data_IF_930684621040
#
_entry.id   IF_930684621040
#
_cell.length_a   1.000
_cell.length_b   1.000
_cell.length_c   1.000
_cell.angle_alpha   90.00
_cell.angle_beta   90.00
_cell.angle_gamma   90.00
#
_symmetry.space_group_name_H-M   'P 1'
#
loop_
_entity.id
_entity.type
_entity.pdbx_description
1 polymer ?
2 non-polymer ?
3 non-polymer ?
4 water ?
#
# COMPACT_ATOMS: atom_id res chain seq x y z
N UNK A 2 16.36 28.01 0.42
CA UNK A 2 15.49 28.75 -0.57
C UNK A 2 14.07 28.99 0.02
N UNK A 3 13.09 29.30 -0.81
CA UNK A 3 11.75 29.65 -0.30
C UNK A 3 10.71 28.73 -0.95
N UNK A 4 9.52 28.62 -0.35
CA UNK A 4 8.41 27.95 -1.03
C UNK A 4 8.03 28.78 -2.20
N UNK A 5 7.53 28.15 -3.28
CA UNK A 5 7.10 28.89 -4.47
C UNK A 5 5.87 29.75 -4.22
N UNK A 6 5.77 30.82 -5.00
CA UNK A 6 4.79 31.85 -4.73
C UNK A 6 3.39 31.34 -4.99
N UNK A 7 3.23 30.44 -5.97
CA UNK A 7 1.91 29.84 -6.25
C UNK A 7 1.43 28.96 -5.10
N UNK A 8 2.35 28.30 -4.43
CA UNK A 8 2.01 27.51 -3.26
C UNK A 8 1.62 28.43 -2.09
N UNK A 9 2.51 29.38 -1.80
CA UNK A 9 2.30 30.41 -0.79
C UNK A 9 0.98 31.16 -0.96
N UNK A 10 0.57 31.40 -2.21
CA UNK A 10 -0.68 32.02 -2.51
C UNK A 10 -1.91 31.33 -1.91
N UNK A 11 -1.86 30.00 -1.86
CA UNK A 11 -3.02 29.21 -1.47
C UNK A 11 -2.92 28.54 -0.12
N UNK A 12 -1.71 28.42 0.43
CA UNK A 12 -1.39 27.66 1.62
C UNK A 12 -0.45 28.42 2.54
N UNK A 13 -0.71 28.29 3.85
CA UNK A 13 0.25 28.66 4.92
C UNK A 13 0.98 27.44 5.42
N UNK A 14 2.31 27.48 5.34
CA UNK A 14 3.14 26.30 5.59
C UNK A 14 3.56 26.24 7.04
N UNK A 15 3.79 25.01 7.52
CA UNK A 15 4.01 24.77 8.96
C UNK A 15 4.98 23.60 9.23
N UNK A 16 4.79 22.94 10.39
CA UNK A 16 5.73 21.96 10.94
C UNK A 16 5.91 20.72 10.07
N UNK A 17 7.04 20.04 10.25
CA UNK A 17 7.31 18.77 9.57
C UNK A 17 6.56 17.66 10.29
N UNK A 18 5.90 16.80 9.52
CA UNK A 18 5.19 15.66 10.05
C UNK A 18 6.07 14.42 9.93
N UNK A 19 6.75 14.28 8.79
CA UNK A 19 7.70 13.19 8.59
C UNK A 19 8.81 13.51 7.59
N UNK A 20 9.46 12.45 7.08
CA UNK A 20 10.49 12.60 6.02
C UNK A 20 10.89 11.23 5.43
N UNK A 24 12.75 13.85 -0.10
CA UNK A 24 11.51 13.39 0.55
C UNK A 24 11.23 14.00 1.92
N UNK A 25 10.06 14.64 2.05
CA UNK A 25 9.62 15.26 3.31
C UNK A 25 8.11 15.57 3.26
N UNK A 26 7.43 15.45 4.39
CA UNK A 26 6.01 15.83 4.49
C UNK A 26 5.82 16.91 5.55
N UNK A 27 5.17 18.00 5.14
CA UNK A 27 4.93 19.18 5.96
C UNK A 27 3.44 19.41 6.23
N UNK A 28 3.12 20.01 7.39
CA UNK A 28 1.77 20.45 7.72
C UNK A 28 1.56 21.81 7.07
N UNK A 29 0.39 22.01 6.46
CA UNK A 29 0.00 23.31 5.93
C UNK A 29 -1.50 23.53 6.13
N UNK A 30 -1.93 24.78 5.98
CA UNK A 30 -3.32 25.14 6.06
C UNK A 30 -3.73 25.70 4.74
N UNK A 31 -4.81 25.17 4.19
CA UNK A 31 -5.35 25.74 3.00
C UNK A 31 -6.04 27.05 3.40
N UNK A 32 -5.69 28.16 2.74
CA UNK A 32 -6.18 29.49 3.15
C UNK A 32 -7.68 29.62 2.99
N UNK A 33 -8.18 29.17 1.84
CA UNK A 33 -9.61 29.20 1.53
C UNK A 33 -10.51 28.62 2.63
N UNK A 34 -10.06 27.53 3.22
CA UNK A 34 -10.89 26.73 4.09
C UNK A 34 -10.44 26.73 5.52
N UNK A 35 -9.22 27.21 5.77
CA UNK A 35 -8.57 27.12 7.09
C UNK A 35 -8.45 25.70 7.65
N UNK A 36 -8.34 24.74 6.74
CA UNK A 36 -8.20 23.36 7.12
C UNK A 36 -6.81 22.84 6.78
N UNK A 37 -6.41 21.85 7.56
CA UNK A 37 -5.10 21.24 7.52
C UNK A 37 -4.91 20.33 6.32
N UNK A 38 -3.74 20.38 5.69
CA UNK A 38 -3.40 19.50 4.57
C UNK A 38 -1.98 18.99 4.79
N UNK A 39 -1.52 18.05 3.98
CA UNK A 39 -0.13 17.61 4.05
C UNK A 39 0.50 17.95 2.72
N UNK A 40 1.72 18.44 2.75
CA UNK A 40 2.44 18.79 1.55
C UNK A 40 3.70 17.97 1.46
N UNK A 41 3.70 17.07 0.49
CA UNK A 41 4.84 16.19 0.20
C UNK A 41 5.78 16.91 -0.77
N UNK A 42 7.01 17.06 -0.33
CA UNK A 42 8.04 17.72 -1.12
C UNK A 42 9.01 16.65 -1.65
N UNK A 43 9.08 16.55 -2.97
CA UNK A 43 9.97 15.61 -3.66
C UNK A 43 11.05 16.44 -4.35
N UNK A 44 12.27 16.39 -3.78
CA UNK A 44 13.41 17.14 -4.30
C UNK A 44 13.70 16.72 -5.74
N UNK A 45 13.90 17.69 -6.62
CA UNK A 45 14.15 17.38 -8.04
C UNK A 45 15.60 16.92 -8.27
N UNK A 61 8.74 8.63 -11.80
CA UNK A 61 8.21 9.84 -12.42
C UNK A 61 6.98 10.41 -11.66
N UNK A 62 7.01 11.73 -11.46
CA UNK A 62 6.09 12.36 -10.55
C UNK A 62 4.82 12.74 -11.28
N UNK A 63 4.95 13.12 -12.55
CA UNK A 63 3.78 13.52 -13.33
C UNK A 63 2.86 12.34 -13.69
N UNK A 64 3.41 11.13 -13.82
CA UNK A 64 2.55 9.94 -13.99
C UNK A 64 1.97 9.48 -12.63
N UNK A 65 2.74 9.64 -11.56
CA UNK A 65 2.21 9.43 -10.24
C UNK A 65 1.00 10.35 -10.03
N UNK A 66 1.14 11.63 -10.40
CA UNK A 66 0.05 12.60 -10.29
C UNK A 66 -1.13 12.16 -11.11
N UNK A 67 -0.87 11.74 -12.34
CA UNK A 67 -1.94 11.35 -13.24
C UNK A 67 -2.60 10.05 -12.83
N UNK A 68 -1.85 9.11 -12.28
CA UNK A 68 -2.45 7.92 -11.66
C UNK A 68 -3.34 8.34 -10.48
N UNK A 69 -2.79 9.13 -9.58
CA UNK A 69 -3.53 9.53 -8.38
C UNK A 69 -4.78 10.37 -8.66
N UNK A 70 -4.73 11.23 -9.68
CA UNK A 70 -5.92 11.99 -10.07
C UNK A 70 -7.10 11.10 -10.49
N UNK A 71 -6.79 9.98 -11.13
CA UNK A 71 -7.85 9.16 -11.72
C UNK A 71 -8.45 8.12 -10.74
N UNK A 72 -7.76 7.88 -9.63
CA UNK A 72 -8.21 6.85 -8.69
C UNK A 72 -9.11 7.47 -7.62
N UNK A 73 -10.19 6.75 -7.30
CA UNK A 73 -11.17 7.22 -6.36
C UNK A 73 -11.62 6.07 -5.48
N UNK A 74 -10.93 5.90 -4.36
CA UNK A 74 -11.26 4.83 -3.42
C UNK A 74 -10.98 5.37 -2.02
N UNK A 75 -11.80 4.98 -1.04
CA UNK A 75 -11.60 5.53 0.32
C UNK A 75 -10.32 5.11 1.01
N UNK A 76 -9.66 4.04 0.53
CA UNK A 76 -8.38 3.64 1.14
C UNK A 76 -7.19 3.91 0.24
N UNK A 77 -7.36 4.86 -0.67
CA UNK A 77 -6.24 5.37 -1.45
C UNK A 77 -6.18 6.88 -1.30
N UNK A 78 -5.00 7.41 -1.08
CA UNK A 78 -4.80 8.84 -0.84
C UNK A 78 -5.16 9.69 -2.06
N UNK A 79 -5.85 10.79 -1.83
CA UNK A 79 -6.22 11.73 -2.91
C UNK A 79 -5.29 12.93 -2.97
N UNK A 80 -5.01 13.38 -4.19
CA UNK A 80 -4.19 14.56 -4.42
C UNK A 80 -5.13 15.77 -4.48
N UNK A 81 -4.75 16.82 -3.78
CA UNK A 81 -5.52 18.05 -3.71
C UNK A 81 -4.94 19.09 -4.63
N UNK A 82 -3.63 19.09 -4.79
CA UNK A 82 -3.00 20.11 -5.57
C UNK A 82 -1.59 19.69 -5.88
N UNK A 83 -0.99 20.34 -6.87
CA UNK A 83 0.35 20.00 -7.34
C UNK A 83 1.06 21.26 -7.84
N UNK A 84 2.30 21.42 -7.40
CA UNK A 84 3.16 22.50 -7.83
C UNK A 84 4.49 21.91 -8.23
N UNK A 85 4.81 22.09 -9.50
CA UNK A 85 6.07 21.66 -10.12
C UNK A 85 6.93 22.91 -10.25
N UNK A 86 7.86 23.07 -9.32
CA UNK A 86 8.63 24.30 -9.21
C UNK A 86 10.14 23.97 -9.22
N UNK A 87 10.89 24.41 -8.21
CA UNK A 87 12.29 24.04 -8.06
C UNK A 87 12.34 22.58 -7.60
N UNK A 88 11.46 22.26 -6.65
CA UNK A 88 11.13 20.91 -6.31
C UNK A 88 9.70 20.67 -6.75
N UNK A 89 9.21 19.45 -6.51
CA UNK A 89 7.80 19.13 -6.67
C UNK A 89 7.11 19.27 -5.34
N UNK A 90 5.87 19.77 -5.40
CA UNK A 90 4.99 19.89 -4.21
C UNK A 90 3.67 19.19 -4.44
N UNK A 91 3.42 18.13 -3.67
CA UNK A 91 2.15 17.40 -3.78
C UNK A 91 1.33 17.67 -2.52
N UNK A 92 0.19 18.31 -2.70
CA UNK A 92 -0.77 18.56 -1.61
C UNK A 92 -1.76 17.41 -1.50
N UNK A 93 -1.87 16.84 -0.31
CA UNK A 93 -2.69 15.66 -0.01
C UNK A 93 -3.49 15.89 1.26
N UNK A 94 -4.55 15.10 1.42
CA UNK A 94 -5.26 15.06 2.69
C UNK A 94 -4.31 14.69 3.82
N UNK A 95 -4.49 15.32 4.97
CA UNK A 95 -3.67 15.05 6.13
C UNK A 95 -4.19 13.80 6.86
N UNK A 96 -3.29 12.87 7.11
CA UNK A 96 -3.63 11.64 7.79
C UNK A 96 -3.05 11.79 9.20
N UNK A 97 -3.95 11.98 10.16
CA UNK A 97 -3.58 12.35 11.53
C UNK A 97 -2.91 11.22 12.31
N UNK A 98 -3.14 9.98 11.88
CA UNK A 98 -2.54 8.83 12.53
C UNK A 98 -1.10 8.51 12.20
N UNK A 99 -0.56 9.18 11.18
CA UNK A 99 0.80 8.91 10.76
C UNK A 99 0.92 7.61 9.98
N UNK A 100 2.15 7.09 9.95
CA UNK A 100 2.50 5.86 9.23
C UNK A 100 2.28 4.59 10.05
N UNK A 101 1.83 3.52 9.40
CA UNK A 101 1.70 2.22 10.06
C UNK A 101 3.07 1.79 10.57
N UNK A 102 4.13 2.18 9.86
CA UNK A 102 5.49 1.87 10.32
C UNK A 102 5.65 2.18 11.82
N UNK A 103 5.14 3.31 12.26
CA UNK A 103 5.37 3.71 13.66
C UNK A 103 4.66 2.82 14.67
N UNK A 104 3.60 2.12 14.24
CA UNK A 104 2.87 1.18 15.07
C UNK A 104 3.53 -0.19 15.21
N UNK A 105 4.55 -0.46 14.39
CA UNK A 105 5.16 -1.80 14.32
C UNK A 105 6.67 -1.83 14.54
N UNK A 106 7.34 -0.67 14.63
CA UNK A 106 8.78 -0.62 14.99
C UNK A 106 9.02 -1.08 16.44
N UNK A 107 10.27 -1.45 16.73
CA UNK A 107 10.70 -1.89 18.07
C UNK A 107 9.89 -3.06 18.60
N UNK A 108 9.63 -4.02 17.71
CA UNK A 108 8.83 -5.22 18.03
C UNK A 108 7.48 -4.93 18.68
N UNK A 109 6.96 -3.73 18.44
CA UNK A 109 5.61 -3.42 18.82
C UNK A 109 4.73 -4.20 17.86
N UNK A 110 3.55 -4.55 18.34
CA UNK A 110 2.59 -5.12 17.44
C UNK A 110 1.18 -4.89 17.91
N UNK A 111 0.30 -5.09 16.95
CA UNK A 111 -1.07 -4.70 17.03
C UNK A 111 -1.85 -5.91 17.50
N UNK A 112 -3.00 -5.66 18.10
CA UNK A 112 -3.97 -6.68 18.39
C UNK A 112 -4.32 -7.33 17.04
N UNK A 113 -4.46 -8.65 17.04
CA UNK A 113 -4.86 -9.36 15.84
C UNK A 113 -6.09 -8.71 15.17
N UNK A 114 -7.01 -8.22 16.01
CA UNK A 114 -8.24 -7.58 15.53
C UNK A 114 -7.96 -6.28 14.75
N UNK A 115 -6.96 -5.56 15.20
CA UNK A 115 -6.53 -4.32 14.58
C UNK A 115 -5.78 -4.65 13.26
N UNK A 116 -4.97 -5.71 13.29
CA UNK A 116 -4.34 -6.26 12.10
C UNK A 116 -5.32 -6.57 11.00
N UNK A 117 -6.45 -7.20 11.37
CA UNK A 117 -7.46 -7.56 10.42
C UNK A 117 -8.16 -6.37 9.79
N UNK A 118 -8.50 -5.40 10.61
CA UNK A 118 -9.19 -4.22 10.15
C UNK A 118 -8.32 -3.46 9.16
N UNK A 119 -7.06 -3.29 9.50
CA UNK A 119 -6.13 -2.57 8.63
C UNK A 119 -5.89 -3.38 7.36
N UNK A 120 -5.65 -4.68 7.49
CA UNK A 120 -5.32 -5.53 6.35
C UNK A 120 -6.48 -5.64 5.38
N UNK A 121 -7.69 -5.77 5.91
CA UNK A 121 -8.89 -5.74 5.08
C UNK A 121 -8.91 -4.53 4.15
N UNK A 122 -8.62 -3.37 4.71
CA UNK A 122 -8.62 -2.13 3.96
C UNK A 122 -7.46 -2.07 2.91
N UNK A 123 -6.29 -2.56 3.29
CA UNK A 123 -5.15 -2.69 2.35
C UNK A 123 -5.55 -3.56 1.16
N UNK A 124 -6.20 -4.70 1.44
CA UNK A 124 -6.70 -5.59 0.41
C UNK A 124 -7.69 -4.93 -0.55
N UNK A 125 -8.64 -4.17 0.00
CA UNK A 125 -9.61 -3.47 -0.82
C UNK A 125 -8.89 -2.45 -1.70
N UNK A 126 -7.92 -1.72 -1.13
CA UNK A 126 -7.18 -0.73 -1.87
C UNK A 126 -6.42 -1.39 -3.01
N UNK A 127 -5.66 -2.43 -2.71
CA UNK A 127 -4.86 -3.09 -3.76
C UNK A 127 -5.76 -3.79 -4.77
N UNK A 128 -6.84 -4.40 -4.34
CA UNK A 128 -7.82 -4.95 -5.29
C UNK A 128 -8.31 -3.91 -6.28
N UNK A 129 -8.66 -2.75 -5.77
CA UNK A 129 -9.12 -1.64 -6.60
C UNK A 129 -8.03 -1.22 -7.58
N UNK A 130 -6.78 -1.12 -7.09
CA UNK A 130 -5.66 -0.82 -7.97
C UNK A 130 -5.59 -1.82 -9.11
N UNK A 131 -5.56 -3.10 -8.80
CA UNK A 131 -5.39 -4.13 -9.81
C UNK A 131 -6.58 -4.19 -10.79
N UNK A 132 -7.80 -4.03 -10.31
CA UNK A 132 -8.98 -3.88 -11.19
C UNK A 132 -8.83 -2.80 -12.20
N UNK A 133 -8.21 -1.71 -11.78
CA UNK A 133 -7.95 -0.53 -12.59
C UNK A 133 -6.60 -0.50 -13.31
N UNK A 134 -5.91 -1.64 -13.39
CA UNK A 134 -4.69 -1.76 -14.19
C UNK A 134 -3.46 -1.07 -13.62
N UNK A 135 -3.38 -0.98 -12.30
CA UNK A 135 -2.28 -0.34 -11.62
C UNK A 135 -1.65 -1.30 -10.63
N UNK A 136 -0.33 -1.38 -10.68
CA UNK A 136 0.46 -2.16 -9.71
C UNK A 136 1.22 -1.12 -8.88
N UNK A 137 1.22 -1.23 -7.57
CA UNK A 137 1.86 -0.22 -6.72
C UNK A 137 3.37 -0.33 -6.69
N UNK A 138 3.83 -1.53 -6.45
CA UNK A 138 5.24 -1.90 -6.48
C UNK A 138 6.11 -1.45 -5.30
N UNK A 139 5.58 -0.71 -4.34
CA UNK A 139 6.36 -0.31 -3.16
C UNK A 139 5.50 -0.33 -1.88
N UNK A 140 4.69 -1.37 -1.70
CA UNK A 140 3.86 -1.46 -0.50
C UNK A 140 4.76 -1.81 0.64
N UNK A 141 4.70 -1.00 1.69
CA UNK A 141 5.42 -1.24 2.95
C UNK A 141 4.75 -0.41 4.04
N UNK A 142 5.07 -0.68 5.31
CA UNK A 142 4.39 0.04 6.40
C UNK A 142 4.49 1.55 6.34
N UNK A 143 5.54 2.07 5.71
CA UNK A 143 5.72 3.53 5.55
C UNK A 143 4.72 4.14 4.64
N UNK A 144 4.19 3.33 3.72
CA UNK A 144 3.28 3.83 2.70
C UNK A 144 1.85 3.54 3.00
N UNK A 145 1.57 3.10 4.22
CA UNK A 145 0.24 2.89 4.70
C UNK A 145 -0.02 3.97 5.79
N UNK A 146 -0.98 4.85 5.56
CA UNK A 146 -1.24 5.99 6.45
C UNK A 146 -2.51 5.73 7.22
N UNK A 147 -2.50 6.13 8.50
CA UNK A 147 -3.66 6.01 9.40
C UNK A 147 -4.46 7.34 9.53
N UNK A 148 -5.78 7.25 9.48
CA UNK A 148 -6.68 8.40 9.64
C UNK A 148 -6.66 9.13 10.98
N UNK A 149 -6.40 8.43 12.05
CA UNK A 149 -6.41 9.07 13.35
C UNK A 149 -5.51 8.30 14.28
N UNK A 150 -5.41 8.82 15.49
CA UNK A 150 -4.62 8.18 16.51
C UNK A 150 -5.42 7.12 17.25
N UNK A 151 -6.72 6.99 16.93
CA UNK A 151 -7.51 5.84 17.36
C UNK A 151 -7.00 4.58 16.65
N UNK A 152 -7.15 3.45 17.31
CA UNK A 152 -6.64 2.18 16.85
C UNK A 152 -7.55 1.66 15.75
N UNK A 153 -8.84 1.84 15.97
CA UNK A 153 -9.80 1.58 14.95
C UNK A 153 -9.90 2.84 14.13
N UNK A 154 -9.34 2.79 12.92
CA UNK A 154 -9.42 3.92 11.99
C UNK A 154 -9.35 3.48 10.54
N UNK A 155 -9.45 4.45 9.64
CA UNK A 155 -9.30 4.21 8.22
C UNK A 155 -7.84 4.28 7.87
N UNK A 156 -7.43 3.45 6.93
CA UNK A 156 -6.11 3.56 6.38
C UNK A 156 -6.18 3.95 4.89
N UNK A 157 -5.14 4.63 4.43
CA UNK A 157 -4.99 4.95 3.02
C UNK A 157 -3.56 4.57 2.59
N UNK A 158 -3.45 3.99 1.41
CA UNK A 158 -2.16 3.71 0.81
C UNK A 158 -1.73 4.94 0.02
N UNK A 159 -0.46 5.26 0.16
CA UNK A 159 0.14 6.36 -0.53
C UNK A 159 1.43 5.93 -1.28
N UNK A 160 2.05 6.93 -1.87
CA UNK A 160 3.31 6.81 -2.61
C UNK A 160 3.28 5.92 -3.85
N UNK A 161 2.86 6.52 -4.95
CA UNK A 161 2.74 5.80 -6.18
C UNK A 161 3.86 6.09 -7.15
N UNK A 162 5.01 6.49 -6.61
CA UNK A 162 6.17 6.82 -7.39
C UNK A 162 6.88 5.67 -8.09
N UNK A 163 6.57 4.42 -7.74
CA UNK A 163 7.15 3.23 -8.39
C UNK A 163 6.09 2.46 -9.15
N UNK A 164 4.88 2.99 -9.23
CA UNK A 164 3.76 2.24 -9.69
C UNK A 164 3.81 2.08 -11.20
N UNK A 165 3.10 1.08 -11.72
CA UNK A 165 3.10 0.85 -13.16
C UNK A 165 1.68 0.64 -13.62
N UNK A 166 1.39 1.09 -14.84
CA UNK A 166 0.14 0.82 -15.52
C UNK A 166 0.24 -0.44 -16.38
N UNK A 167 -0.58 -1.44 -16.08
CA UNK A 167 -0.61 -2.69 -16.86
C UNK A 167 -1.39 -2.53 -18.16
N UNK A 170 0.28 -4.99 -24.33
CA UNK A 170 1.69 -5.26 -24.18
C UNK A 170 2.41 -5.50 -25.53
N UNK A 171 3.74 -5.38 -25.48
CA UNK A 171 4.54 -5.60 -26.65
C UNK A 171 4.56 -7.10 -26.96
N UNK A 172 4.50 -7.93 -25.91
CA UNK A 172 4.36 -9.38 -26.06
C UNK A 172 3.12 -9.76 -26.86
N UNK A 173 1.98 -9.22 -26.47
CA UNK A 173 0.73 -9.46 -27.18
C UNK A 173 0.90 -9.10 -28.67
N UNK A 174 1.51 -7.94 -28.93
CA UNK A 174 1.76 -7.53 -30.31
C UNK A 174 2.68 -8.53 -31.01
N UNK A 175 3.75 -8.91 -30.32
CA UNK A 175 4.71 -9.89 -30.83
C UNK A 175 4.03 -11.20 -31.19
N UNK A 176 3.06 -11.65 -30.40
CA UNK A 176 2.41 -12.92 -30.68
C UNK A 176 1.39 -12.88 -31.84
N UNK A 177 1.32 -11.78 -32.59
CA UNK A 177 0.40 -11.71 -33.73
C UNK A 177 0.96 -12.19 -35.09
N UNK A 178 2.29 -12.25 -35.24
CA UNK A 178 2.96 -13.16 -36.24
C UNK A 178 2.80 -14.54 -35.62
N UNK A 179 3.07 -15.69 -36.28
CA UNK A 179 4.20 -16.09 -37.16
C UNK A 179 5.58 -15.82 -36.55
N UNK A 180 6.00 -16.71 -35.65
CA UNK A 180 7.24 -16.57 -34.90
C UNK A 180 8.43 -17.18 -35.63
N UNK A 181 8.36 -17.21 -36.95
CA UNK A 181 9.47 -17.67 -37.77
C UNK A 181 10.80 -17.14 -37.26
N UNK A 182 10.86 -15.84 -36.93
CA UNK A 182 12.13 -15.18 -36.59
C UNK A 182 12.22 -14.86 -35.10
N UNK A 183 11.19 -15.23 -34.35
CA UNK A 183 11.10 -14.98 -32.93
C UNK A 183 11.94 -15.91 -32.03
N UNK A 184 12.56 -15.32 -31.02
CA UNK A 184 13.53 -15.95 -30.16
C UNK A 184 12.83 -16.82 -29.11
N UNK A 185 13.46 -17.96 -28.78
CA UNK A 185 12.79 -18.85 -27.87
C UNK A 185 12.42 -18.24 -26.51
N UNK A 186 13.27 -17.39 -25.96
CA UNK A 186 13.03 -16.83 -24.67
C UNK A 186 11.75 -16.02 -24.65
N UNK A 187 11.35 -15.46 -25.78
CA UNK A 187 10.13 -14.67 -25.84
C UNK A 187 8.93 -15.64 -25.68
N UNK A 188 9.03 -16.78 -26.36
CA UNK A 188 7.98 -17.79 -26.30
C UNK A 188 7.93 -18.39 -24.92
N UNK A 189 9.08 -18.59 -24.29
CA UNK A 189 9.10 -19.04 -22.89
C UNK A 189 8.44 -18.04 -21.95
N UNK A 190 8.62 -16.73 -22.14
CA UNK A 190 8.04 -15.74 -21.24
C UNK A 190 6.49 -15.69 -21.23
N UNK A 191 5.87 -16.23 -22.27
CA UNK A 191 4.40 -16.29 -22.34
C UNK A 191 3.83 -17.07 -21.16
N UNK A 192 4.51 -18.08 -20.65
CA UNK A 192 3.97 -18.87 -19.57
C UNK A 192 3.70 -18.09 -18.30
N UNK A 193 4.46 -17.03 -18.06
CA UNK A 193 4.43 -16.28 -16.81
C UNK A 193 4.02 -14.84 -16.97
N UNK A 194 3.80 -14.35 -18.20
CA UNK A 194 3.38 -13.00 -18.43
C UNK A 194 2.06 -12.68 -17.77
N UNK A 195 1.87 -11.43 -17.41
CA UNK A 195 0.62 -10.98 -16.85
C UNK A 195 0.41 -11.26 -15.37
N UNK A 196 1.47 -11.57 -14.63
CA UNK A 196 1.39 -11.79 -13.17
C UNK A 196 2.23 -10.80 -12.37
N UNK A 197 2.55 -9.67 -12.99
CA UNK A 197 3.33 -8.64 -12.34
C UNK A 197 2.63 -8.09 -11.12
N UNK A 198 1.28 -8.07 -11.15
CA UNK A 198 0.50 -7.62 -9.99
C UNK A 198 0.71 -8.48 -8.75
N UNK A 199 1.21 -9.71 -8.91
CA UNK A 199 1.43 -10.58 -7.77
C UNK A 199 2.52 -10.06 -6.86
N UNK A 200 3.38 -9.14 -7.32
CA UNK A 200 4.40 -8.59 -6.40
C UNK A 200 3.79 -7.82 -5.25
N UNK A 201 2.65 -7.18 -5.52
CA UNK A 201 1.87 -6.45 -4.53
C UNK A 201 1.31 -7.39 -3.43
N UNK A 202 0.82 -8.56 -3.83
CA UNK A 202 0.34 -9.55 -2.90
C UNK A 202 1.41 -10.16 -2.04
N UNK A 203 2.62 -10.33 -2.60
CA UNK A 203 3.77 -10.69 -1.78
C UNK A 203 4.02 -9.65 -0.69
N UNK A 204 4.16 -8.37 -1.07
CA UNK A 204 4.39 -7.29 -0.13
C UNK A 204 3.36 -7.24 0.97
N UNK A 205 2.09 -7.43 0.60
CA UNK A 205 0.98 -7.43 1.53
C UNK A 205 1.20 -8.56 2.51
N UNK A 206 1.64 -9.70 2.01
CA UNK A 206 2.04 -10.83 2.86
C UNK A 206 3.06 -10.50 3.93
N UNK A 207 4.09 -9.75 3.54
CA UNK A 207 5.17 -9.35 4.40
C UNK A 207 4.66 -8.38 5.42
N UNK A 208 3.84 -7.40 5.01
CA UNK A 208 3.26 -6.42 5.93
C UNK A 208 2.38 -7.13 6.96
N UNK A 209 1.53 -8.05 6.52
CA UNK A 209 0.66 -8.78 7.45
C UNK A 209 1.50 -9.58 8.49
N UNK A 210 2.50 -10.31 8.01
CA UNK A 210 3.45 -11.04 8.85
C UNK A 210 4.03 -10.14 9.92
N UNK A 211 4.55 -8.98 9.53
CA UNK A 211 5.05 -7.97 10.47
C UNK A 211 4.02 -7.45 11.49
N UNK A 212 2.81 -7.13 11.01
CA UNK A 212 1.79 -6.62 11.86
C UNK A 212 1.38 -7.69 12.90
N UNK A 213 1.22 -8.93 12.46
CA UNK A 213 0.80 -10.01 13.35
C UNK A 213 1.86 -10.41 14.36
N UNK A 214 3.12 -10.38 13.95
CA UNK A 214 4.22 -10.92 14.75
C UNK A 214 5.15 -9.85 15.41
N UNK A 215 5.14 -8.61 14.92
CA UNK A 215 6.07 -7.58 15.41
C UNK A 215 7.50 -7.70 14.91
N UNK A 216 7.78 -8.71 14.08
CA UNK A 216 9.07 -8.85 13.46
C UNK A 216 8.93 -9.26 11.98
N UNK A 217 9.98 -9.04 11.18
CA UNK A 217 10.05 -9.35 9.74
C UNK A 217 10.31 -10.81 9.35
N UNK A 218 9.65 -11.29 8.29
CA UNK A 218 9.86 -12.68 7.89
C UNK A 218 11.24 -12.96 7.36
N UNK A 219 11.80 -11.98 6.67
CA UNK A 219 13.06 -12.17 6.02
C UNK A 219 13.93 -11.03 6.51
N UNK A 220 15.08 -11.39 7.06
CA UNK A 220 15.91 -10.47 7.81
C UNK A 220 17.32 -11.06 7.93
N UNK A 221 18.30 -10.21 8.15
CA UNK A 221 19.66 -10.70 8.38
C UNK A 221 20.00 -10.75 9.88
N UNK A 222 18.99 -10.66 10.75
CA UNK A 222 19.17 -10.71 12.20
C UNK A 222 19.33 -12.15 12.66
N UNK A 223 20.54 -12.50 13.08
CA UNK A 223 20.85 -13.80 13.66
C UNK A 223 20.46 -14.95 12.72
N UNK A 224 20.95 -14.88 11.49
CA UNK A 224 20.91 -15.99 10.52
C UNK A 224 22.18 -15.97 9.74
N UNK A 225 22.55 -17.14 9.26
CA UNK A 225 23.62 -17.31 8.29
C UNK A 225 23.11 -17.27 6.86
N UNK A 226 21.81 -17.42 6.65
CA UNK A 226 21.26 -17.46 5.28
C UNK A 226 21.12 -16.02 4.76
N UNK A 227 21.53 -15.78 3.51
CA UNK A 227 21.42 -14.45 2.96
C UNK A 227 19.94 -14.06 2.84
N UNK A 228 19.68 -12.77 2.86
CA UNK A 228 18.30 -12.26 2.65
C UNK A 228 17.76 -12.76 1.33
N UNK A 229 18.54 -12.62 0.26
CA UNK A 229 18.12 -13.10 -1.03
C UNK A 229 17.71 -14.54 -0.97
N UNK A 230 18.56 -15.37 -0.35
CA UNK A 230 18.31 -16.81 -0.30
C UNK A 230 17.08 -17.13 0.52
N UNK A 231 16.88 -16.43 1.64
CA UNK A 231 15.64 -16.55 2.45
C UNK A 231 14.40 -16.30 1.57
N UNK A 232 14.45 -15.22 0.80
CA UNK A 232 13.27 -14.82 0.01
C UNK A 232 13.01 -15.77 -1.15
N UNK A 233 14.01 -16.11 -1.96
CA UNK A 233 13.76 -16.99 -3.10
C UNK A 233 13.39 -18.43 -2.68
N UNK A 234 13.78 -18.87 -1.49
CA UNK A 234 13.37 -20.19 -1.03
C UNK A 234 11.99 -20.07 -0.39
N UNK A 235 11.61 -18.86 0.02
CA UNK A 235 10.34 -18.64 0.70
C UNK A 235 10.36 -19.08 2.15
N UNK A 236 11.55 -19.25 2.71
CA UNK A 236 11.70 -19.81 4.04
C UNK A 236 11.81 -18.67 5.04
N UNK A 237 10.65 -18.17 5.45
CA UNK A 237 10.56 -17.13 6.44
C UNK A 237 10.96 -17.64 7.82
N UNK A 238 11.40 -16.69 8.64
CA UNK A 238 11.79 -16.95 10.01
C UNK A 238 10.54 -17.11 10.88
N UNK A 239 10.24 -18.35 11.26
CA UNK A 239 9.11 -18.62 12.15
C UNK A 239 9.54 -18.84 13.61
N UNK A 240 9.13 -17.95 14.50
CA UNK A 240 9.45 -18.05 15.92
C UNK A 240 8.16 -18.43 16.66
N UNK A 241 7.99 -19.73 16.97
CA UNK A 241 6.68 -20.17 17.47
C UNK A 241 6.15 -19.43 18.70
N UNK A 242 7.04 -19.03 19.58
CA UNK A 242 6.66 -18.35 20.82
C UNK A 242 5.98 -17.01 20.57
N UNK A 243 6.45 -16.28 19.56
CA UNK A 243 5.85 -14.99 19.21
C UNK A 243 4.44 -15.23 18.61
N UNK A 244 4.30 -16.34 17.87
CA UNK A 244 3.11 -16.65 17.07
C UNK A 244 2.02 -17.47 17.81
N UNK A 245 2.37 -18.06 18.96
CA UNK A 245 1.42 -18.77 19.84
C UNK A 245 0.19 -17.90 20.12
N UNK A 246 0.42 -16.60 20.31
CA UNK A 246 -0.62 -15.56 20.39
C UNK A 246 -1.66 -15.54 19.26
N UNK A 247 -1.21 -15.85 18.05
CA UNK A 247 -1.96 -15.55 16.83
C UNK A 247 -2.80 -16.72 16.34
N UNK A 248 -4.01 -16.45 15.87
CA UNK A 248 -4.86 -17.48 15.30
C UNK A 248 -4.20 -18.26 14.15
N UNK A 249 -4.58 -19.52 13.99
CA UNK A 249 -4.11 -20.34 12.87
C UNK A 249 -4.59 -19.79 11.53
N UNK A 250 -5.79 -19.20 11.52
CA UNK A 250 -6.38 -18.63 10.31
C UNK A 250 -5.56 -17.47 9.74
N UNK A 251 -5.14 -16.57 10.62
CA UNK A 251 -4.31 -15.41 10.28
C UNK A 251 -3.01 -15.90 9.64
N UNK A 252 -2.36 -16.87 10.29
CA UNK A 252 -1.14 -17.44 9.78
C UNK A 252 -1.33 -18.18 8.49
N UNK A 253 -2.46 -18.87 8.33
CA UNK A 253 -2.75 -19.55 7.09
C UNK A 253 -2.77 -18.56 5.91
N UNK A 254 -3.38 -17.39 6.08
CA UNK A 254 -3.43 -16.37 5.00
C UNK A 254 -2.02 -15.87 4.68
N UNK A 255 -1.25 -15.56 5.70
CA UNK A 255 0.13 -15.17 5.50
C UNK A 255 0.84 -16.18 4.59
N UNK A 256 0.67 -17.45 4.93
CA UNK A 256 1.27 -18.54 4.19
C UNK A 256 0.86 -18.59 2.73
N UNK A 257 -0.35 -18.18 2.41
CA UNK A 257 -0.82 -18.24 1.04
C UNK A 257 -0.37 -17.02 0.21
N UNK A 258 0.07 -15.97 0.90
CA UNK A 258 0.54 -14.74 0.25
C UNK A 258 2.05 -14.82 0.05
N UNK A 259 2.72 -15.51 0.95
CA UNK A 259 4.17 -15.72 0.89
C UNK A 259 4.52 -16.98 0.15
N UNK A 260 3.91 -17.13 -1.02
CA UNK A 260 4.12 -18.26 -1.91
C UNK A 260 5.06 -17.78 -3.00
N UNK A 261 6.10 -18.56 -3.25
CA UNK A 261 7.21 -18.12 -4.09
C UNK A 261 6.81 -18.07 -5.53
N UNK A 262 5.98 -19.01 -5.97
CA UNK A 262 5.46 -19.03 -7.33
C UNK A 262 4.37 -17.98 -7.53
N UNK A 263 4.61 -16.95 -8.35
CA UNK A 263 3.59 -15.91 -8.49
C UNK A 263 2.27 -16.33 -9.09
N UNK A 264 2.25 -17.41 -9.89
CA UNK A 264 1.01 -17.93 -10.47
C UNK A 264 0.17 -18.64 -9.42
N UNK A 265 0.82 -19.22 -8.42
CA UNK A 265 0.12 -19.87 -7.31
C UNK A 265 -0.22 -18.95 -6.14
N UNK A 266 0.41 -17.79 -6.04
CA UNK A 266 0.20 -16.89 -4.89
C UNK A 266 -1.25 -16.43 -4.89
N UNK A 267 -1.82 -16.26 -3.69
CA UNK A 267 -3.14 -15.67 -3.53
C UNK A 267 -3.22 -14.26 -4.16
N UNK A 268 -4.30 -14.02 -4.89
CA UNK A 268 -4.66 -12.72 -5.42
C UNK A 268 -5.37 -11.97 -4.30
N UNK A 269 -5.68 -10.70 -4.50
CA UNK A 269 -6.40 -9.94 -3.49
C UNK A 269 -7.84 -10.50 -3.29
N UNK A 270 -8.47 -10.99 -4.38
CA UNK A 270 -9.80 -11.59 -4.35
C UNK A 270 -9.77 -12.84 -3.50
N UNK A 271 -8.77 -13.67 -3.71
CA UNK A 271 -8.66 -14.90 -2.93
C UNK A 271 -8.43 -14.61 -1.47
N UNK A 272 -7.60 -13.60 -1.17
CA UNK A 272 -7.34 -13.16 0.21
C UNK A 272 -8.63 -12.63 0.87
N UNK A 273 -9.41 -11.86 0.13
CA UNK A 273 -10.64 -11.29 0.69
C UNK A 273 -11.68 -12.40 0.95
N UNK A 274 -11.58 -13.52 0.22
CA UNK A 274 -12.44 -14.68 0.48
C UNK A 274 -11.94 -15.59 1.57
N UNK A 275 -10.77 -15.33 2.15
CA UNK A 275 -10.21 -16.26 3.13
C UNK A 275 -10.99 -16.20 4.48
N UNK A 276 -11.14 -17.37 5.17
CA UNK A 276 -11.77 -17.45 6.48
C UNK A 276 -11.41 -16.31 7.42
N UNK A 277 -10.12 -15.96 7.53
CA UNK A 277 -9.71 -14.90 8.43
C UNK A 277 -10.45 -13.59 8.18
N UNK A 278 -10.84 -13.31 6.95
CA UNK A 278 -11.49 -12.02 6.64
C UNK A 278 -13.05 -12.09 6.61
N UNK A 279 -13.60 -13.28 6.82
CA UNK A 279 -15.06 -13.44 6.98
C UNK A 279 -15.41 -13.08 8.42
N UNK A 280 -15.37 -11.80 8.74
CA UNK A 280 -15.49 -11.30 10.11
C UNK A 280 -16.44 -10.10 10.05
N UNK A 281 -17.72 -10.37 10.39
CA UNK A 281 -18.77 -9.38 10.19
C UNK A 281 -18.67 -8.25 11.15
N UNK A 282 -18.07 -8.48 12.30
CA UNK A 282 -17.81 -7.40 13.25
C UNK A 282 -16.77 -6.42 12.70
N UNK A 283 -15.69 -6.99 12.14
CA UNK A 283 -14.62 -6.16 11.56
C UNK A 283 -15.22 -5.34 10.43
N UNK A 284 -16.02 -5.99 9.59
CA UNK A 284 -16.57 -5.33 8.40
C UNK A 284 -17.54 -4.23 8.74
N UNK A 285 -18.37 -4.47 9.77
CA UNK A 285 -19.21 -3.40 10.32
C UNK A 285 -18.41 -2.22 10.84
N UNK A 286 -17.36 -2.47 11.61
CA UNK A 286 -16.52 -1.35 12.09
C UNK A 286 -15.97 -0.48 10.95
N UNK A 287 -15.59 -1.12 9.85
CA UNK A 287 -15.06 -0.41 8.69
C UNK A 287 -16.15 0.44 8.05
N UNK A 288 -17.31 -0.15 7.81
CA UNK A 288 -18.44 0.60 7.28
C UNK A 288 -18.83 1.76 8.19
N UNK A 289 -18.74 1.56 9.50
CA UNK A 289 -19.01 2.65 10.44
C UNK A 289 -18.02 3.77 10.28
N UNK A 290 -16.74 3.41 10.17
CA UNK A 290 -15.68 4.41 10.05
C UNK A 290 -15.81 5.22 8.76
N UNK A 291 -16.20 4.55 7.69
CA UNK A 291 -16.47 5.22 6.41
C UNK A 291 -17.59 6.25 6.52
N UNK A 292 -18.69 5.85 7.16
CA UNK A 292 -19.85 6.75 7.37
C UNK A 292 -19.45 7.98 8.15
N UNK A 293 -18.80 7.77 9.28
CA UNK A 293 -18.26 8.85 10.08
C UNK A 293 -17.48 9.86 9.23
N UNK A 294 -16.72 9.35 8.27
CA UNK A 294 -15.84 10.21 7.46
C UNK A 294 -16.60 11.11 6.49
N UNK A 295 -17.86 10.78 6.20
CA UNK A 295 -18.49 11.23 4.97
C UNK A 295 -19.75 12.15 4.88
N UNK A 296 -20.56 12.52 5.89
CA UNK A 296 -20.29 13.31 7.10
C UNK A 296 -19.31 14.46 6.90
N UNK A 298 -24.16 15.44 1.00
CA UNK A 298 -25.29 16.21 0.43
C UNK A 298 -26.60 15.44 0.48
N UNK A 299 -27.71 16.17 0.57
CA UNK A 299 -29.05 15.56 0.60
C UNK A 299 -29.28 14.67 -0.63
N UNK A 300 -30.17 13.69 -0.48
CA UNK A 300 -30.46 12.72 -1.56
C UNK A 300 -31.97 12.69 -1.88
N UNK A 301 -32.35 12.54 -3.16
CA UNK A 301 -33.73 12.14 -3.46
C UNK A 301 -34.08 10.77 -2.88
N UNK A 302 -35.03 10.80 -1.95
CA UNK A 302 -35.44 9.67 -1.13
C UNK A 302 -34.25 9.02 -0.38
#
# INVERSE_FOLDING_TARGET
MSVYPKALRDEYIMSKTLGSGACGEVKLAFERKTCKKVAIKIISKRKFAIGSAREADPALNVETEIEILKKLNHPCIIKIKNFFDAEDYYIVLELMEGGELFDKVVGNKRLKEATCKLYFYQMLLAVQYLHENGIIHRDLKPENVLLSSQEEDCLIKITDFGHSKILGETSLMRTLCGTPTYLAPEVLVSVGTAGYNRAVDCWSLGVILFICLSGYPPFSEHRTQVSLKDQITSGKYNFIPEVWAEVSEKALDLVKKLLVVDPKARFTTEEALRHPWLQDEDMKRKFQDLLSEENESTALPQVLAQPSTSRKRPREGEAEGAE
#
